data_IF_416771480003
#
_entry.id   IF_416771480003
#
_cell.length_a   1.000
_cell.length_b   1.000
_cell.length_c   1.000
_cell.angle_alpha   90.00
_cell.angle_beta   90.00
_cell.angle_gamma   90.00
#
_symmetry.space_group_name_H-M   'P 1'
#
loop_
_entity.id
_entity.type
_entity.pdbx_description
1 polymer ?
#
# COMPACT_ATOMS: atom_id res chain seq x y z
N UNK A 1 49.18 -1.93 -8.28
CA UNK A 1 49.02 -1.51 -6.60
C UNK A 1 47.80 -2.13 -6.29
N UNK A 2 47.48 -2.85 -5.56
CA UNK A 2 46.43 -3.43 -4.98
C UNK A 2 46.14 -2.78 -3.93
N UNK A 3 44.95 -1.73 -3.04
CA UNK A 3 44.72 -1.00 -2.07
C UNK A 3 43.19 -1.03 -1.64
N UNK A 4 42.39 -1.72 -1.30
CA UNK A 4 41.54 -1.53 0.09
C UNK A 4 40.47 -0.74 -0.31
N UNK A 5 39.76 -1.01 -1.44
CA UNK A 5 38.25 -0.38 -1.18
C UNK A 5 36.88 -0.94 -1.54
N UNK A 6 36.91 -2.33 -1.65
CA UNK A 6 35.94 -2.55 -2.08
C UNK A 6 35.47 -4.34 -1.87
N UNK A 7 36.06 -4.74 -0.57
CA UNK A 7 35.16 -5.65 -0.26
C UNK A 7 34.17 -5.38 0.55
N UNK A 8 33.73 -4.36 1.35
CA UNK A 8 32.49 -3.83 2.00
C UNK A 8 31.28 -3.71 1.18
N UNK A 9 31.56 -3.34 0.02
CA UNK A 9 30.67 -2.31 -1.62
C UNK A 9 30.07 -4.24 -1.70
N UNK A 10 30.41 -5.12 -1.58
CA UNK A 10 30.11 -6.03 -2.19
C UNK A 10 29.04 -7.48 -1.45
N UNK A 11 29.42 -7.24 0.77
CA UNK A 11 28.97 -8.05 1.33
C UNK A 11 27.72 -8.39 1.19
N UNK A 12 26.65 -7.55 1.14
CA UNK A 12 25.58 -7.07 1.33
C UNK A 12 24.09 -6.52 0.33
N UNK A 13 24.44 -6.40 -1.19
CA UNK A 13 23.46 -6.12 -2.10
C UNK A 13 22.21 -6.96 -2.14
N UNK A 14 22.21 -8.04 -1.58
CA UNK A 14 21.39 -9.29 -1.61
C UNK A 14 20.17 -8.22 -0.22
N UNK A 15 21.16 -7.76 0.70
CA UNK A 15 20.31 -7.31 1.54
C UNK A 15 19.28 -6.18 1.63
N UNK A 16 19.57 -5.40 0.32
CA UNK A 16 18.74 -4.10 -0.13
C UNK A 16 17.90 -4.77 -0.64
N UNK A 17 17.89 -5.68 -1.72
CA UNK A 17 16.78 -6.25 -2.40
C UNK A 17 15.28 -6.87 -0.94
N UNK A 18 16.44 -7.43 -0.03
CA UNK A 18 15.10 -8.08 0.82
C UNK A 18 14.44 -6.60 1.62
N UNK A 19 15.45 -5.68 2.16
CA UNK A 19 14.84 -4.80 2.70
C UNK A 19 13.92 -4.64 1.80
N UNK A 20 14.10 -4.01 0.46
CA UNK A 20 13.15 -3.06 -0.37
C UNK A 20 11.60 -3.58 -0.33
N UNK A 21 11.96 -5.48 -0.69
CA UNK A 21 10.85 -6.05 -0.80
C UNK A 21 9.78 -6.16 0.55
N UNK A 22 10.66 -5.78 1.53
CA UNK A 22 9.96 -6.12 2.86
C UNK A 22 9.34 -4.61 3.41
N UNK A 23 10.41 -3.67 2.84
CA UNK A 23 9.51 -2.12 2.65
C UNK A 23 8.26 -1.94 2.25
N UNK A 24 8.13 -2.04 0.77
CA UNK A 24 6.79 -2.25 0.13
C UNK A 24 6.00 -3.19 0.58
N UNK A 25 5.92 -4.38 1.00
CA UNK A 25 5.27 -5.05 2.20
C UNK A 25 4.50 -4.63 2.96
N UNK A 26 5.35 -3.57 3.85
CA UNK A 26 5.36 -2.89 5.32
C UNK A 26 4.22 -1.38 4.43
N UNK A 27 4.80 -0.97 3.64
CA UNK A 27 3.61 0.42 3.04
C UNK A 27 2.50 -0.03 2.49
N UNK A 28 2.37 -1.17 2.53
CA UNK A 28 0.72 -1.83 1.42
C UNK A 28 0.31 -1.51 2.65
N UNK A 29 0.46 -2.54 3.59
CA UNK A 29 -0.42 -3.88 4.75
C UNK A 29 0.22 -2.08 5.99
N UNK A 30 0.73 -1.35 5.84
CA UNK A 30 0.83 -0.44 6.93
C UNK A 30 -0.30 0.66 6.69
N UNK A 31 -0.66 0.60 4.99
CA UNK A 31 -1.71 1.54 4.87
C UNK A 31 -3.23 0.96 5.15
N UNK A 32 -3.09 -0.10 4.73
CA UNK A 32 -5.00 -1.07 4.92
C UNK A 32 -4.64 -0.84 6.43
N UNK A 33 -4.30 -1.34 7.12
CA UNK A 33 -4.40 -1.15 8.86
C UNK A 33 -4.15 0.34 9.40
N UNK A 34 -3.73 1.68 8.41
CA UNK A 34 -3.68 3.07 8.41
C UNK A 34 -5.97 3.33 8.45
N UNK A 35 -6.30 2.65 6.99
CA UNK A 35 -7.21 2.88 6.93
C UNK A 35 -8.51 1.94 7.77
N UNK A 36 -8.30 0.78 8.61
CA UNK A 36 -8.68 0.10 9.32
C UNK A 36 -9.15 0.86 10.81
N UNK A 37 -7.85 2.23 10.74
CA UNK A 37 -8.45 3.03 12.04
C UNK A 37 -8.65 3.60 12.11
N UNK A 38 -9.30 3.99 10.69
CA UNK A 38 -9.99 5.46 10.32
C UNK A 38 -8.85 6.62 10.35
N UNK A 39 -8.24 6.51 10.15
CA UNK A 39 -6.59 7.42 10.20
C UNK A 39 -6.69 8.12 9.04
N UNK A 40 -7.83 8.52 8.53
CA UNK A 40 -8.50 9.87 7.87
C UNK A 40 -8.71 10.83 8.96
N UNK A 41 -7.85 10.82 9.66
CA UNK A 41 -8.15 11.54 11.04
C UNK A 41 -7.92 13.28 10.72
N UNK A 42 -7.33 13.67 9.72
CA UNK A 42 -7.27 14.98 9.52
C UNK A 42 -8.36 15.74 8.73
N UNK A 43 -9.29 14.64 7.95
CA UNK A 43 -10.48 15.10 7.25
C UNK A 43 -11.32 15.33 8.44
N UNK A 44 -11.18 14.34 9.70
CA UNK A 44 -12.58 14.63 10.64
C UNK A 44 -12.15 15.70 11.25
N UNK A 45 -11.34 16.90 11.46
CA UNK A 45 -11.50 17.68 12.68
C UNK A 45 -11.91 18.90 11.48
N UNK A 46 -11.62 19.04 9.92
CA UNK A 46 -12.29 20.00 8.99
C UNK A 46 -13.91 19.41 8.71
N UNK A 47 -14.10 18.28 8.72
CA UNK A 47 -15.38 18.19 8.67
C UNK A 47 -16.21 18.49 9.56
N UNK A 48 -15.62 18.18 10.95
CA UNK A 48 -16.51 18.79 12.22
C UNK A 48 -17.09 19.99 12.59
N UNK A 49 -16.07 21.19 11.43
CA UNK A 49 -16.39 22.15 11.21
C UNK A 49 -17.57 22.84 10.79
N UNK A 50 -17.85 21.85 9.76
CA UNK A 50 -19.05 21.87 8.45
C UNK A 50 -20.23 22.24 9.05
N UNK A 51 -20.86 22.74 8.15
CA UNK A 51 -22.42 22.86 8.43
C UNK A 51 -23.23 21.06 8.33
N UNK A 52 -24.08 20.85 8.96
CA UNK A 52 -24.70 19.38 8.77
C UNK A 52 -25.25 18.56 7.63
N UNK A 53 -24.96 19.14 6.59
CA UNK A 53 -25.33 19.01 5.05
C UNK A 53 -24.06 18.30 4.65
N UNK A 54 -22.94 19.16 4.18
CA UNK A 54 -21.58 19.13 3.90
C UNK A 54 -20.92 17.87 4.87
N UNK A 55 -21.04 18.54 6.10
CA UNK A 55 -20.70 16.51 6.93
C UNK A 55 -20.91 15.52 6.70
N UNK A 56 -22.36 15.41 6.56
CA UNK A 56 -23.12 13.82 5.79
C UNK A 56 -22.24 13.51 4.53
N UNK A 57 -22.00 14.96 3.36
CA UNK A 57 -21.47 14.20 2.02
C UNK A 57 -20.19 13.41 2.81
N UNK A 58 -19.58 14.62 3.72
CA UNK A 58 -18.00 14.71 3.20
C UNK A 58 -17.61 13.01 4.60
N UNK A 59 -18.72 12.54 4.87
CA UNK A 59 -18.59 11.19 5.90
C UNK A 59 -18.79 10.22 5.14
N UNK A 60 -19.77 10.41 3.74
CA UNK A 60 -20.02 9.32 2.11
C UNK A 60 -18.98 9.24 2.08
N UNK A 61 -18.53 10.56 1.44
CA UNK A 61 -17.77 10.53 -0.19
C UNK A 61 -16.00 9.91 0.38
N UNK A 62 -15.53 10.34 1.88
CA UNK A 62 -14.24 9.72 2.22
C UNK A 62 -14.22 8.13 1.82
N UNK A 63 -14.77 7.30 2.46
CA UNK A 63 -14.95 5.93 2.54
C UNK A 63 -15.03 5.49 1.07
N UNK A 64 -15.99 6.17 0.30
CA UNK A 64 -16.42 6.12 -1.33
C UNK A 64 -14.89 5.86 -1.92
N UNK A 65 -14.20 6.77 -1.66
CA UNK A 65 -12.90 7.48 -2.58
C UNK A 65 -12.10 6.62 -2.07
N UNK A 66 -11.60 6.01 -0.57
CA UNK A 66 -10.85 4.86 -0.36
C UNK A 66 -10.87 3.94 -0.97
N UNK A 67 -12.34 3.71 -1.12
CA UNK A 67 -12.85 2.05 -2.14
C UNK A 67 -12.17 2.28 -3.44
N UNK A 68 -13.04 3.60 -4.25
CA UNK A 68 -12.19 3.65 -5.81
C UNK A 68 -10.49 3.72 -5.57
N UNK A 69 -9.84 4.53 -5.05
CA UNK A 69 -8.74 4.54 -5.08
C UNK A 69 -7.39 2.65 -4.81
N UNK A 70 -8.23 1.87 -3.65
CA UNK A 70 -7.79 1.21 -3.50
C UNK A 70 -8.26 -0.46 -4.37
N UNK A 71 -9.53 -0.12 -5.38
CA UNK A 71 -9.60 -0.86 -6.28
C UNK A 71 -8.52 -0.75 -7.76
N UNK A 72 -8.34 1.05 -8.00
CA UNK A 72 -7.69 1.02 -8.80
C UNK A 72 -5.90 0.19 -8.71
N UNK A 73 -5.45 0.66 -7.09
CA UNK A 73 -4.04 -0.17 -7.02
C UNK A 73 -4.46 -1.13 -6.49
N UNK A 74 -5.47 -2.53 -6.86
CA UNK A 74 -5.19 -3.27 -6.71
C UNK A 74 -5.48 -3.85 -8.35
N UNK A 75 -6.30 -3.43 -9.24
CA UNK A 75 -5.93 -3.71 -10.77
C UNK A 75 -5.02 -3.63 -11.16
N UNK A 76 -4.13 -2.04 -10.75
CA UNK A 76 -2.88 -1.72 -11.40
C UNK A 76 -1.74 -2.57 -11.07
N UNK A 77 -1.79 -2.96 -9.65
CA UNK A 77 -1.17 -3.84 -9.41
C UNK A 77 -1.28 -5.86 -9.78
N UNK A 78 -2.48 -5.95 -9.80
CA UNK A 78 -2.70 -7.26 -10.27
C UNK A 78 -2.33 -7.02 -12.33
N UNK A 79 -2.27 -6.07 -12.54
CA UNK A 79 -1.66 -6.00 -13.78
C UNK A 79 0.19 -6.09 -14.11
N UNK A 80 0.52 -5.13 -13.01
CA UNK A 80 2.07 -5.32 -13.17
C UNK A 80 2.47 -6.71 -12.67
N UNK A 81 2.08 -7.05 -11.69
CA UNK A 81 1.99 -8.39 -11.09
C UNK A 81 2.29 -9.47 -12.28
N UNK A 82 1.08 -9.88 -12.94
CA UNK A 82 1.15 -10.76 -14.66
C UNK A 82 2.60 -10.20 -15.40
N UNK A 83 2.96 -9.27 -15.29
CA UNK A 83 3.91 -8.30 -16.27
C UNK A 83 5.53 -8.58 -15.55
N UNK A 84 5.23 -8.57 -14.00
CA UNK A 84 6.73 -9.01 -13.26
C UNK A 84 6.62 -10.13 -13.11
N UNK A 85 5.78 -11.33 -13.84
CA UNK A 85 6.44 -12.94 -13.85
C UNK A 85 7.17 -13.03 -14.88
N UNK A 86 7.70 -12.41 -15.90
CA UNK A 86 9.17 -12.55 -16.66
C UNK A 86 10.18 -12.04 -15.98
N UNK A 87 10.32 -11.44 -15.56
CA UNK A 87 11.48 -10.52 -14.78
C UNK A 87 11.65 -10.74 -13.53
N UNK A 88 13.07 -11.49 -13.08
CA UNK A 88 13.70 -11.53 -11.79
C UNK A 88 14.26 -10.50 -11.34
N UNK A 89 14.60 -10.54 -10.27
CA UNK A 89 15.80 -9.44 -9.21
C UNK A 89 16.99 -9.83 -9.58
N UNK A 90 17.82 -8.38 -9.50
CA UNK A 90 19.17 -9.14 -10.21
C UNK A 90 20.46 -9.68 -9.41
N UNK A 91 19.81 -9.79 -7.91
CA UNK A 91 21.12 -10.62 -7.40
C UNK A 91 20.12 -11.64 -6.47
N UNK A 92 19.21 -11.80 -6.22
CA UNK A 92 18.24 -13.04 -5.64
C UNK A 92 17.51 -13.90 -6.43
N UNK A 93 17.55 -13.84 -8.21
CA UNK A 93 16.66 -13.56 -8.80
C UNK A 93 15.33 -14.48 -8.46
N UNK A 94 14.50 -13.63 -7.87
CA UNK A 94 13.62 -13.64 -7.13
C UNK A 94 12.90 -13.22 -8.14
N UNK A 95 10.96 -13.84 -8.25
CA UNK A 95 10.16 -13.18 -9.28
C UNK A 95 10.03 -12.19 -8.56
N UNK A 96 10.04 -10.95 -9.38
CA UNK A 96 9.43 -9.55 -9.58
C UNK A 96 8.16 -9.23 -9.27
N UNK A 97 7.50 -10.56 -9.46
CA UNK A 97 5.82 -10.75 -9.45
C UNK A 97 5.67 -10.70 -7.80
N UNK A 98 6.47 -11.32 -6.70
CA UNK A 98 6.25 -11.52 -5.36
C UNK A 98 6.19 -9.80 -4.65
N UNK A 99 7.05 -8.75 -5.16
CA UNK A 99 7.09 -7.27 -5.10
C UNK A 99 6.23 -6.88 -5.49
N UNK A 100 5.27 -7.45 -6.71
CA UNK A 100 4.34 -6.61 -6.79
C UNK A 100 3.17 -6.67 -6.53
N UNK A 101 3.26 -8.03 -6.07
CA UNK A 101 1.81 -9.26 -5.20
C UNK A 101 1.45 -7.94 -3.99
N UNK A 102 1.86 -7.17 -3.62
CA UNK A 102 1.86 -6.40 -2.28
C UNK A 102 1.00 -5.58 -2.16
N UNK A 103 1.11 -5.07 -3.84
CA UNK A 103 0.20 -3.70 -4.38
C UNK A 103 -1.66 -4.32 -4.09
N UNK A 104 -1.79 -5.63 -5.20
CA UNK A 104 -3.16 -5.87 -4.72
C UNK A 104 -3.18 -6.56 -3.96
N UNK A 105 -2.44 -6.81 -2.85
CA UNK A 105 -2.70 -7.32 -1.70
C UNK A 105 -3.43 -6.44 -0.48
N UNK A 106 -2.50 -5.17 -0.55
CA UNK A 106 -2.71 -4.33 0.04
C UNK A 106 -3.81 -3.64 -0.30
N UNK A 107 -3.84 -3.27 -1.55
CA UNK A 107 -5.31 -2.95 -2.39
C UNK A 107 -6.38 -3.31 -1.53
N UNK A 108 -6.70 -4.80 -1.89
CA UNK A 108 -8.26 -5.62 -1.44
C UNK A 108 -7.86 -5.23 -0.13
N UNK A 109 -6.90 -5.31 0.89
CA UNK A 109 -7.59 -5.43 2.44
C UNK A 109 -7.52 -3.83 2.73
N UNK A 110 -6.96 -2.58 1.92
CA UNK A 110 -7.55 -1.45 2.36
C UNK A 110 -9.50 -1.44 2.01
N UNK A 111 -9.09 -1.93 0.46
CA UNK A 111 -10.99 -2.07 0.01
C UNK A 111 -11.63 -2.45 0.80
N UNK A 112 -11.52 -3.65 1.99
CA UNK A 112 -12.06 -4.60 2.50
C UNK A 112 -12.26 -3.75 3.94
N UNK A 113 -11.49 -3.27 4.53
CA UNK A 113 -11.75 -2.00 5.52
C UNK A 113 -12.27 -0.97 5.64
N UNK A 114 -12.20 -0.24 4.11
CA UNK A 114 -12.79 0.71 4.42
C UNK A 114 -14.79 0.34 4.02
N UNK A 115 -14.99 -0.68 3.26
CA UNK A 115 -16.09 -1.21 3.20
C UNK A 115 -16.74 -1.21 4.60
N UNK A 116 -15.94 -2.47 5.44
CA UNK A 116 -16.14 -2.37 6.82
C UNK A 116 -16.70 -1.28 7.72
N UNK A 117 -15.51 -0.18 7.78
CA UNK A 117 -16.00 0.83 7.93
C UNK A 117 -17.46 1.52 7.74
N UNK A 118 -17.62 1.45 6.87
CA UNK A 118 -18.98 2.01 6.24
C UNK A 118 -20.16 1.09 6.33
N UNK A 119 -19.58 -0.04 6.33
CA UNK A 119 -21.14 -0.47 7.03
C UNK A 119 -21.48 -0.33 8.87
N UNK A 120 -20.82 -0.41 9.29
CA UNK A 120 -20.84 -0.42 10.90
C UNK A 120 -20.79 1.18 11.49
N UNK A 121 -20.80 2.33 10.31
CA UNK A 121 -21.55 3.97 10.32
C UNK A 121 -22.55 3.50 10.43
N UNK A 122 -23.28 2.51 9.29
CA UNK A 122 -24.38 2.94 8.81
C UNK A 122 -25.29 1.57 9.71
N UNK A 123 -24.98 0.54 10.26
CA UNK A 123 -25.61 0.14 11.31
C UNK A 123 -25.86 0.86 12.98
#
# INVERSE_FOLDING_TARGET
>A
MAGQGYVLERTFVWYDEVARACFIWLVFLGAAAAVKRGAHFGLHVFVELMPPALKRAALLLTPLTVIVFSAAIAWQGWALMRHGSAQTTAVMAMPVSWIYAAMPVGGALMGFYAFLLLWEKKA
#
